data_IF_031149409892
#
_entry.id   IF_031149409892
#
_cell.length_a   1.000
_cell.length_b   1.000
_cell.length_c   1.000
_cell.angle_alpha   90.00
_cell.angle_beta   90.00
_cell.angle_gamma   90.00
#
_symmetry.space_group_name_H-M   'P 1'
#
loop_
_entity.id
_entity.type
_entity.pdbx_description
1 polymer ?
#
# COMPACT_ATOMS: atom_id res chain seq x y z
N UNK A 1 -11.56 -3.17 27.62
CA UNK A 1 -11.27 -3.96 26.47
C UNK A 1 -9.87 -3.29 25.45
N UNK A 2 -9.01 -3.83 25.23
CA UNK A 2 -8.04 -3.20 24.14
C UNK A 2 -8.39 -3.55 22.71
N UNK A 3 -8.62 -2.49 21.93
CA UNK A 3 -8.33 -2.52 20.41
C UNK A 3 -6.60 -3.04 20.21
N UNK A 4 -6.72 -3.96 19.33
CA UNK A 4 -4.89 -4.14 19.00
C UNK A 4 -4.60 -3.66 17.38
N UNK A 5 -6.05 -3.23 16.44
CA UNK A 5 -5.85 -3.18 15.39
C UNK A 5 -5.51 -2.05 14.98
N UNK A 6 -4.99 -1.06 14.02
CA UNK A 6 -4.15 -0.17 13.45
C UNK A 6 -4.34 0.06 12.36
N UNK A 7 -5.79 0.48 11.77
CA UNK A 7 -6.24 0.94 10.61
C UNK A 7 -5.76 2.02 10.10
N UNK A 8 -5.01 2.81 10.52
CA UNK A 8 -4.30 3.96 10.69
C UNK A 8 -2.85 4.00 10.30
N UNK A 9 -2.17 2.92 11.41
CA UNK A 9 -0.65 3.14 11.33
C UNK A 9 0.10 2.39 10.08
N UNK A 10 1.28 2.69 10.02
CA UNK A 10 2.01 1.97 9.11
C UNK A 10 2.79 0.93 9.92
N UNK A 11 2.27 -0.25 10.25
CA UNK A 11 3.21 -1.38 10.66
C UNK A 11 4.98 -1.51 10.18
N UNK A 12 5.45 -1.40 11.37
CA UNK A 12 6.86 -1.83 11.14
C UNK A 12 7.33 -2.76 11.66
N UNK A 13 6.89 -2.67 13.27
CA UNK A 13 7.70 -3.17 14.35
C UNK A 13 7.63 -5.01 14.08
N UNK A 14 8.40 -5.53 14.68
CA UNK A 14 8.46 -6.99 14.41
C UNK A 14 7.65 -7.88 14.72
N UNK A 15 6.84 -8.13 16.09
CA UNK A 15 6.02 -8.32 17.00
C UNK A 15 4.81 -7.95 16.75
N UNK A 16 4.58 -6.82 15.46
CA UNK A 16 2.92 -6.14 15.54
C UNK A 16 2.86 -6.58 13.80
N UNK A 17 4.17 -6.90 12.95
CA UNK A 17 4.02 -7.15 11.42
C UNK A 17 3.68 -8.47 10.85
N UNK A 18 2.34 -9.24 10.67
CA UNK A 18 1.94 -10.14 10.55
C UNK A 18 2.39 -10.56 8.89
N UNK A 19 3.02 -11.66 8.67
CA UNK A 19 3.27 -12.43 7.80
C UNK A 19 4.41 -12.05 6.75
N UNK A 20 4.40 -11.98 5.44
CA UNK A 20 5.47 -11.70 4.93
C UNK A 20 6.58 -12.25 4.61
N UNK A 21 7.14 -12.68 5.71
CA UNK A 21 8.30 -13.62 5.97
C UNK A 21 9.49 -13.95 4.86
N UNK A 22 8.57 -14.17 3.63
CA UNK A 22 8.81 -14.77 2.31
C UNK A 22 9.41 -13.58 1.67
N UNK A 23 8.23 -12.27 1.17
CA UNK A 23 8.75 -10.76 0.59
C UNK A 23 9.77 -10.23 1.59
N UNK A 24 9.88 -10.68 2.86
CA UNK A 24 10.83 -9.93 3.67
C UNK A 24 12.42 -9.96 3.66
N UNK A 25 12.42 -11.72 3.24
CA UNK A 25 13.43 -12.15 3.13
C UNK A 25 14.19 -12.35 1.49
N UNK A 26 13.31 -12.31 0.64
CA UNK A 26 13.13 -11.84 -1.23
C UNK A 26 13.67 -10.68 -1.30
N UNK A 27 12.75 -9.32 -0.43
CA UNK A 27 13.64 -7.79 -0.37
C UNK A 27 14.89 -8.01 0.20
N UNK A 28 15.46 -8.05 1.29
CA UNK A 28 16.92 -8.16 2.04
C UNK A 28 17.46 -9.15 1.24
N UNK A 29 17.75 -10.32 0.09
CA UNK A 29 18.61 -10.62 -0.54
C UNK A 29 18.55 -9.76 -1.74
N UNK A 30 17.50 -9.34 -2.75
CA UNK A 30 17.07 -8.42 -3.82
C UNK A 30 17.97 -7.59 -3.80
N UNK A 31 17.69 -6.93 -2.69
CA UNK A 31 18.42 -5.35 -2.62
C UNK A 31 20.09 -5.36 -2.61
N UNK A 32 20.42 -6.19 -2.47
CA UNK A 32 22.41 -6.95 -2.21
C UNK A 32 22.60 -7.10 -4.23
N UNK A 33 21.63 -7.09 -4.71
CA UNK A 33 21.81 -7.68 -6.18
C UNK A 33 21.74 -6.38 -7.26
N UNK A 34 20.65 -5.36 -6.75
CA UNK A 34 19.65 -4.01 -7.55
C UNK A 34 18.97 -3.62 -6.73
N UNK A 35 18.26 -2.21 -7.58
CA UNK A 35 17.44 -1.51 -6.90
C UNK A 35 16.28 -2.45 -7.19
N UNK A 36 15.15 -2.54 -6.32
CA UNK A 36 13.91 -3.13 -6.06
C UNK A 36 12.59 -2.16 -6.37
N UNK A 37 11.54 -2.76 -6.96
CA UNK A 37 10.35 -1.91 -6.56
C UNK A 37 9.42 -2.88 -6.26
N UNK A 38 8.48 -2.39 -5.41
CA UNK A 38 7.14 -3.29 -4.84
C UNK A 38 6.48 -2.34 -5.36
N UNK A 39 5.13 -3.09 -5.78
CA UNK A 39 3.98 -2.52 -6.45
C UNK A 39 3.12 -3.34 -5.90
N UNK A 40 1.27 -3.13 -6.10
CA UNK A 40 0.37 -3.36 -5.64
C UNK A 40 -0.93 -2.61 -5.49
N UNK A 41 -2.07 -3.52 -4.78
CA UNK A 41 -3.36 -2.28 -4.82
C UNK A 41 -2.85 -1.76 -3.47
N UNK A 42 -3.98 -0.45 -3.27
CA UNK A 42 -3.99 0.44 -2.30
C UNK A 42 -4.48 -0.40 -0.84
N UNK A 43 -3.64 -0.38 -0.10
CA UNK A 43 -3.59 -0.89 1.58
C UNK A 43 -3.15 -2.68 1.64
N UNK A 44 -2.47 -2.83 0.74
CA UNK A 44 -1.60 -4.45 0.65
C UNK A 44 -0.59 -3.88 1.17
N UNK A 45 -0.05 -3.32 2.21
CA UNK A 45 1.33 -3.62 3.41
C UNK A 45 2.28 -2.83 2.71
N UNK A 46 2.41 -2.11 1.25
CA UNK A 46 3.44 -1.89 0.71
C UNK A 46 4.51 -1.04 1.75
N UNK A 47 3.90 0.21 2.10
CA UNK A 47 4.63 0.68 2.89
C UNK A 47 5.08 0.08 4.10
N UNK A 48 3.97 -0.63 4.66
CA UNK A 48 4.66 -1.80 6.14
C UNK A 48 5.62 -2.09 5.72
N UNK A 49 5.87 -3.03 4.50
CA UNK A 49 6.69 -4.01 4.09
C UNK A 49 7.88 -2.81 4.11
N UNK A 50 8.04 -1.79 3.30
CA UNK A 50 8.99 -0.64 2.93
C UNK A 50 9.89 -0.70 4.51
N UNK A 51 8.75 0.00 5.17
CA UNK A 51 9.48 0.08 6.58
C UNK A 51 9.97 -0.84 7.10
N UNK A 52 9.43 -2.00 7.08
CA UNK A 52 9.24 -3.44 7.87
C UNK A 52 11.41 -3.28 7.66
N UNK A 53 11.21 -3.63 6.33
CA UNK A 53 12.55 -3.85 6.13
C UNK A 53 13.92 -3.57 5.98
N UNK A 54 13.67 -1.64 5.47
CA UNK A 54 14.25 -0.97 5.83
C UNK A 54 15.25 -0.90 7.41
N UNK A 55 14.07 -0.56 8.30
CA UNK A 55 14.06 -0.02 9.57
C UNK A 55 14.95 -1.21 10.48
N UNK A 56 14.34 -2.51 10.26
CA UNK A 56 14.67 -3.75 10.77
C UNK A 56 15.78 -4.62 9.75
N UNK A 57 15.94 -4.47 8.81
CA UNK A 57 17.05 -4.68 7.99
C UNK A 57 17.58 -6.58 8.37
N UNK A 58 16.61 -7.43 8.58
CA UNK A 58 16.33 -8.84 8.70
C UNK A 58 17.05 -9.12 7.37
N UNK A 59 18.09 -9.65 7.94
CA UNK A 59 19.24 -10.63 7.30
C UNK A 59 20.10 -9.95 5.92
N UNK A 60 20.21 -8.44 6.62
CA UNK A 60 21.42 -7.73 6.28
C UNK A 60 22.39 -8.08 7.56
N UNK A 61 23.09 -9.32 7.36
CA UNK A 61 24.10 -9.82 8.35
C UNK A 61 24.68 -8.15 9.09
N UNK A 62 25.37 -8.34 10.50
CA UNK A 62 25.25 -7.59 11.55
C UNK A 62 26.19 -6.42 11.25
N UNK A 63 26.99 -6.71 9.92
CA UNK A 63 27.54 -5.35 9.44
C UNK A 63 27.07 -3.81 9.57
N UNK A 64 27.18 -3.11 10.58
CA UNK A 64 26.96 -1.85 10.77
C UNK A 64 27.35 -0.69 10.06
N UNK A 65 27.17 -1.44 8.68
CA UNK A 65 27.73 -0.74 7.25
C UNK A 65 26.81 -0.10 6.55
N UNK A 66 24.86 -0.64 6.20
CA UNK A 66 23.78 -0.31 6.07
C UNK A 66 23.47 0.99 6.38
N UNK A 67 23.21 1.89 5.94
CA UNK A 67 22.71 2.92 6.11
C UNK A 67 21.32 3.40 4.72
N UNK A 68 20.40 3.83 5.25
CA UNK A 68 19.25 3.59 4.49
C UNK A 68 18.03 5.15 5.34
N UNK A 69 17.30 5.63 4.19
CA UNK A 69 16.24 6.51 3.99
C UNK A 69 15.13 6.02 3.42
N UNK A 70 14.20 6.89 4.22
CA UNK A 70 12.82 6.69 3.50
C UNK A 70 12.08 8.18 3.54
N UNK A 71 12.11 8.03 1.67
CA UNK A 71 10.70 9.27 1.30
C UNK A 71 9.97 8.71 0.77
N UNK A 72 8.71 10.17 1.10
CA UNK A 72 7.12 9.79 0.63
C UNK A 72 7.26 10.45 -0.69
N UNK A 73 6.65 10.18 -1.70
CA UNK A 73 6.13 10.82 -3.04
C UNK A 73 5.16 11.63 -2.89
N UNK A 74 4.66 12.59 -3.51
CA UNK A 74 3.95 13.36 -3.19
C UNK A 74 3.48 14.50 -4.55
N UNK A 75 2.34 14.97 -5.41
CA UNK A 75 2.20 15.37 -6.53
C UNK A 75 2.81 16.53 -6.88
N UNK A 76 3.44 17.21 -6.15
CA UNK A 76 4.12 18.22 -6.52
C UNK A 76 5.82 17.73 -6.69
N UNK A 77 5.92 17.01 -6.92
CA UNK A 77 7.04 16.49 -7.21
C UNK A 77 7.14 16.55 -9.00
N UNK A 78 7.54 17.38 -9.68
CA UNK A 78 7.43 16.80 -11.30
C UNK A 78 8.85 17.10 -11.95
N UNK A 79 9.84 17.57 -11.30
CA UNK A 79 11.05 17.59 -11.71
C UNK A 79 12.31 17.09 -11.28
N UNK A 80 13.39 16.62 -11.87
CA UNK A 80 14.30 15.69 -10.94
C UNK A 80 14.89 16.94 -9.83
N UNK A 81 14.94 17.62 -10.17
CA UNK A 81 15.34 18.73 -9.18
C UNK A 81 14.30 18.71 -7.63
N UNK A 82 13.02 18.59 -8.03
CA UNK A 82 12.15 18.40 -6.93
C UNK A 82 12.32 16.90 -6.37
N UNK A 83 12.22 16.03 -7.25
CA UNK A 83 12.99 14.61 -6.99
C UNK A 83 14.04 14.67 -5.79
N UNK A 84 15.19 15.15 -6.11
CA UNK A 84 16.64 15.43 -5.59
C UNK A 84 16.39 16.46 -4.37
N UNK A 85 15.69 17.09 -4.48
CA UNK A 85 15.44 17.84 -3.28
C UNK A 85 14.61 17.09 -1.76
N UNK A 86 13.83 16.28 -2.66
CA UNK A 86 13.07 15.51 -1.55
C UNK A 86 14.18 14.54 -1.11
N UNK A 87 14.63 13.54 -1.29
CA UNK A 87 15.66 13.08 -1.00
C UNK A 87 17.05 13.76 -0.10
N UNK A 88 17.26 14.88 -0.76
CA UNK A 88 18.57 15.77 0.40
C UNK A 88 17.50 16.14 1.40
N UNK A 89 16.45 16.36 1.79
CA UNK A 89 15.87 16.86 2.85
C UNK A 89 15.65 15.82 4.21
N UNK A 90 15.88 14.91 3.79
CA UNK A 90 15.84 13.24 4.71
C UNK A 90 16.97 13.15 5.06
N UNK A 91 18.31 13.41 3.53
CA UNK A 91 19.17 13.03 3.98
C UNK A 91 20.21 14.10 4.94
N UNK A 92 19.78 15.08 4.79
CA UNK A 92 20.89 16.48 5.46
C UNK A 92 20.06 17.38 6.46
N UNK A 93 21.06 17.34 7.46
CA UNK A 93 20.41 18.59 8.59
C UNK A 93 21.18 19.89 7.49
N UNK A 94 20.38 20.78 7.77
CA UNK A 94 20.86 22.21 7.17
C UNK A 94 20.72 23.04 8.26
N UNK A 95 22.27 23.36 8.47
CA UNK A 95 22.88 24.78 9.48
C UNK A 95 23.01 26.08 8.88
N UNK A 96 21.71 26.66 8.86
CA UNK A 96 21.80 28.44 8.44
C UNK A 96 23.13 29.11 9.18
N UNK A 97 23.38 28.91 9.99
CA UNK A 97 24.62 29.81 11.15
C UNK A 97 25.74 29.61 10.46
N UNK A 98 25.99 28.43 10.34
CA UNK A 98 27.18 27.29 9.72
C UNK A 98 27.35 28.00 8.19
N UNK A 99 26.22 27.89 7.24
CA UNK A 99 25.77 28.11 6.35
C UNK A 99 26.88 25.94 5.22
N UNK A 100 25.79 25.15 5.88
CA UNK A 100 26.41 23.73 6.37
C UNK A 100 25.62 23.17 5.58
N UNK A 101 25.41 22.01 4.56
CA UNK A 101 24.56 20.99 4.74
C UNK A 101 25.84 19.54 5.70
N UNK A 102 24.87 19.33 6.70
CA UNK A 102 25.24 18.07 7.09
C UNK A 102 24.54 16.41 6.52
N UNK A 103 25.49 15.73 6.10
CA UNK A 103 24.74 14.64 5.91
C UNK A 103 24.47 13.67 7.08
N UNK A 104 23.67 13.71 7.23
CA UNK A 104 22.91 12.21 8.66
C UNK A 104 23.32 10.59 8.60
N UNK A 105 24.74 10.58 8.48
CA UNK A 105 25.08 8.52 7.75
C UNK A 105 25.90 8.53 8.94
N UNK A 106 25.20 7.52 9.81
CA UNK A 106 25.81 7.17 11.01
C UNK A 106 27.94 7.84 11.23
N UNK A 107 28.20 6.75 9.99
CA UNK A 107 29.89 6.75 10.13
C UNK A 107 30.44 7.95 9.25
N UNK A 108 29.85 8.69 8.99
CA UNK A 108 29.55 10.20 8.16
C UNK A 108 29.44 10.91 8.83
N UNK A 109 29.26 11.10 9.81
CA UNK A 109 28.63 11.71 10.71
C UNK A 109 29.03 13.21 10.95
N UNK A 110 30.21 13.77 10.43
CA UNK A 110 30.48 15.23 10.21
C UNK A 110 31.09 15.43 8.81
N UNK A 111 30.44 14.93 7.99
CA UNK A 111 30.23 14.85 6.38
C UNK A 111 29.40 16.62 6.20
N UNK A 112 30.42 17.91 6.37
CA UNK A 112 29.69 18.92 6.04
C UNK A 112 30.20 19.71 4.99
N UNK A 113 29.66 20.61 3.91
CA UNK A 113 29.77 21.16 2.60
C UNK A 113 29.44 21.88 2.79
N UNK A 114 29.67 23.31 2.95
CA UNK A 114 29.31 24.59 2.09
C UNK A 114 28.97 24.75 0.33
N UNK A 115 30.11 24.43 -0.47
CA UNK A 115 29.19 23.97 -1.74
C UNK A 115 28.20 23.47 -1.52
N UNK A 116 27.80 22.34 -0.84
CA UNK A 116 26.67 21.44 -1.79
C UNK A 116 25.30 22.20 -1.03
N UNK A 117 25.47 23.22 0.29
CA UNK A 117 24.95 23.89 0.61
C UNK A 117 24.38 25.07 -0.22
N UNK A 118 25.76 25.91 -0.67
CA UNK A 118 25.03 26.51 -1.70
C UNK A 118 24.34 26.11 -3.06
N UNK A 119 24.83 25.16 -3.52
CA UNK A 119 23.79 24.10 -4.42
C UNK A 119 22.94 24.19 -4.12
N UNK A 120 22.05 23.68 -2.20
CA UNK A 120 21.01 23.76 -2.68
C UNK A 120 19.63 24.79 -2.53
N UNK A 121 20.90 25.99 -1.58
CA UNK A 121 19.99 27.31 -1.74
C UNK A 121 19.95 28.09 -2.78
N UNK A 122 20.80 27.61 -4.14
CA UNK A 122 20.33 28.10 -5.33
C UNK A 122 19.21 26.96 -6.52
N UNK A 123 18.91 26.10 -5.54
CA UNK A 123 18.05 25.38 -6.58
C UNK A 123 18.27 24.33 -7.17
N UNK A 124 19.40 24.16 -6.70
CA UNK A 124 20.27 23.20 -7.87
C UNK A 124 20.51 21.81 -7.54
N UNK A 125 19.59 21.24 -6.69
CA UNK A 125 19.51 19.74 -5.69
C UNK A 125 20.26 18.67 -6.32
N UNK A 126 19.81 18.31 -7.66
CA UNK A 126 20.21 17.28 -7.93
C UNK A 126 21.79 17.48 -7.82
N UNK A 127 22.60 18.89 -8.43
CA UNK A 127 24.11 19.01 -8.36
C UNK A 127 24.86 18.97 -6.91
N UNK A 128 23.73 19.34 -6.14
CA UNK A 128 23.95 18.93 -4.13
C UNK A 128 24.01 17.88 -4.00
N UNK A 129 22.92 17.01 -4.38
CA UNK A 129 22.66 15.45 -4.50
C UNK A 129 24.28 14.98 -4.39
N UNK A 130 24.82 14.89 -6.39
CA UNK A 130 26.00 14.03 -6.50
C UNK A 130 27.37 14.74 -6.10
N UNK A 131 27.19 16.29 -5.00
CA UNK A 131 28.50 16.69 -4.37
C UNK A 131 28.51 15.74 -3.33
N UNK A 132 27.60 15.42 -2.56
CA UNK A 132 26.97 14.42 -1.52
C UNK A 132 27.79 13.32 -1.51
N UNK A 133 27.04 12.73 -3.16
CA UNK A 133 27.80 11.23 -3.35
C UNK A 133 28.98 10.96 -3.68
N UNK A 134 29.31 12.08 -4.24
CA UNK A 134 30.97 11.79 -4.80
C UNK A 134 32.01 12.24 -4.23
N UNK A 135 31.47 12.65 -2.41
CA UNK A 135 32.23 13.23 -1.70
C UNK A 135 33.63 11.91 -1.08
N UNK A 136 34.66 12.46 -0.98
CA UNK A 136 36.07 11.24 -0.68
C UNK A 136 35.50 10.03 0.81
N UNK A 137 34.66 10.71 1.76
CA UNK A 137 34.43 9.94 3.07
C UNK A 137 33.22 9.12 2.56
N UNK A 138 32.12 9.68 1.63
CA UNK A 138 31.14 8.87 1.33
C UNK A 138 31.41 7.61 0.25
N UNK A 139 32.55 8.27 -0.64
CA UNK A 139 33.04 7.18 -1.65
C UNK A 139 33.51 5.94 -0.70
N UNK A 140 34.97 6.48 0.07
CA UNK A 140 35.35 5.06 1.06
C UNK A 140 34.77 4.37 2.16
N UNK A 141 33.34 5.17 2.28
CA UNK A 141 32.34 4.25 2.77
C UNK A 141 31.41 3.33 1.99
N UNK A 142 30.97 3.56 1.08
CA UNK A 142 30.80 2.40 -0.13
C UNK A 142 31.43 1.20 -0.31
N UNK A 143 33.06 1.67 -0.91
CA UNK A 143 33.73 1.04 -1.23
C UNK A 143 34.55 0.31 0.33
N UNK A 144 33.86 0.43 1.29
CA UNK A 144 34.34 -0.76 2.37
C UNK A 144 33.09 -1.62 2.49
N UNK A 145 32.12 -1.60 1.32
CA UNK A 145 31.47 -2.80 1.48
C UNK A 145 30.25 -1.72 1.95
N UNK A 146 29.87 -0.62 2.94
CA UNK A 146 28.23 -0.19 2.87
C UNK A 146 27.84 0.22 1.74
N UNK A 147 26.08 0.02 2.02
CA UNK A 147 24.86 -0.02 1.23
C UNK A 147 24.47 1.66 1.73
N UNK A 148 24.36 2.43 0.65
CA UNK A 148 23.14 3.40 0.59
C UNK A 148 21.61 3.04 -0.06
N UNK A 149 20.76 2.50 0.98
CA UNK A 149 19.69 2.34 0.28
C UNK A 149 18.57 4.23 0.55
N UNK A 150 17.85 3.78 -0.61
CA UNK A 150 17.19 5.15 -0.33
C UNK A 150 15.71 4.10 -0.61
N UNK A 151 14.75 4.28 0.28
CA UNK A 151 13.20 3.59 -0.04
C UNK A 151 12.36 4.90 -0.02
N UNK A 152 11.28 4.84 -1.40
CA UNK A 152 10.62 5.75 -2.16
C UNK A 152 9.02 4.97 -1.67
N UNK A 153 8.38 5.74 -0.86
CA UNK A 153 6.87 5.40 -0.83
C UNK A 153 6.08 6.19 -1.42
N UNK A 154 5.30 5.67 -2.10
CA UNK A 154 4.00 6.52 -2.96
C UNK A 154 4.43 6.71 -4.30
N UNK A 155 5.51 6.02 -4.75
CA UNK A 155 6.02 6.30 -6.10
C UNK A 155 5.50 6.78 -7.13
N UNK A 156 4.24 6.16 -7.43
CA UNK A 156 3.21 6.61 -8.19
C UNK A 156 2.78 7.39 -8.52
N UNK A 157 3.18 9.02 -7.68
CA UNK A 157 2.76 9.93 -7.14
C UNK A 157 3.50 11.02 -8.13
N UNK A 158 4.78 10.55 -7.91
CA UNK A 158 6.02 11.38 -8.53
C UNK A 158 7.08 10.63 -10.19
N UNK A 159 6.26 9.18 -10.41
CA UNK A 159 7.08 8.20 -10.79
C UNK A 159 7.57 8.79 -12.54
N UNK A 160 7.33 10.31 -12.83
CA UNK A 160 8.13 10.59 -13.94
C UNK A 160 9.59 11.44 -13.44
N UNK A 161 9.64 11.95 -12.65
CA UNK A 161 11.07 12.38 -12.17
C UNK A 161 11.52 11.73 -11.26
N UNK A 162 11.10 10.92 -10.64
CA UNK A 162 12.08 9.79 -10.15
C UNK A 162 12.77 8.93 -10.69
N UNK A 163 11.89 8.51 -11.93
CA UNK A 163 12.45 7.49 -12.94
C UNK A 163 14.08 8.40 -13.62
N UNK A 164 14.19 9.75 -13.72
CA UNK A 164 15.00 10.73 -14.64
C UNK A 164 16.44 10.90 -13.04
N UNK A 165 15.71 10.90 -12.05
CA UNK A 165 16.31 11.56 -10.90
C UNK A 165 17.56 9.44 -10.67
N UNK A 166 16.86 8.64 -10.61
CA UNK A 166 17.18 7.55 -10.53
C UNK A 166 18.35 7.02 -11.55
N UNK A 167 17.78 6.96 -13.05
CA UNK A 167 18.38 6.86 -13.85
C UNK A 167 20.17 7.50 -13.88
N UNK A 168 20.06 9.09 -13.50
CA UNK A 168 21.46 9.89 -13.39
C UNK A 168 22.15 9.20 -12.09
N UNK A 169 21.31 9.18 -10.56
CA UNK A 169 22.49 8.92 -10.08
C UNK A 169 22.97 7.84 -9.63
N UNK A 170 22.06 6.49 -10.36
CA UNK A 170 22.55 5.24 -10.33
C UNK A 170 23.96 5.41 -11.53
N UNK A 171 23.60 6.13 -12.73
CA UNK A 171 24.25 5.62 -14.11
C UNK A 171 25.96 6.65 -13.63
N UNK A 172 25.55 7.78 -12.60
CA UNK A 172 26.96 8.51 -12.43
C UNK A 172 27.41 7.91 -11.02
N UNK A 173 26.61 7.52 -10.12
CA UNK A 173 28.12 6.50 -8.90
C UNK A 173 28.24 4.94 -9.61
N UNK A 174 27.84 4.25 -10.86
CA UNK A 174 28.40 3.43 -11.23
C UNK A 174 29.16 3.43 -11.93
N UNK A 175 29.30 4.60 -13.22
CA UNK A 175 31.07 5.31 -13.78
C UNK A 175 32.10 6.01 -12.88
N UNK A 176 31.50 6.45 -11.45
CA UNK A 176 32.64 6.91 -10.64
C UNK A 176 32.98 5.68 -9.54
N UNK A 177 32.60 4.52 -10.17
CA UNK A 177 33.08 3.08 -9.22
C UNK A 177 32.23 2.85 -7.95
N UNK A 178 31.44 3.56 -7.54
CA UNK A 178 30.35 3.45 -6.41
C UNK A 178 28.81 2.40 -7.06
N UNK A 179 28.98 1.33 -6.38
CA UNK A 179 28.01 0.22 -7.01
C UNK A 179 26.75 -0.23 -6.06
N UNK A 180 26.99 0.50 -5.05
CA UNK A 180 25.99 -0.17 -3.97
C UNK A 180 25.15 1.00 -3.34
N UNK A 181 24.28 2.06 -3.82
CA UNK A 181 23.74 2.82 -4.18
C UNK A 181 22.52 2.11 -4.64
N UNK A 182 21.26 1.90 -3.75
CA UNK A 182 19.95 1.28 -3.67
C UNK A 182 18.67 2.14 -3.87
N UNK A 183 17.98 1.96 -4.52
CA UNK A 183 16.66 2.42 -4.47
C UNK A 183 15.77 1.03 -4.00
N UNK A 184 14.58 1.25 -3.54
CA UNK A 184 13.41 0.42 -2.93
C UNK A 184 12.07 1.00 -3.80
N UNK A 185 11.66 1.17 -4.38
CA UNK A 185 10.56 2.10 -4.72
C UNK A 185 9.08 0.95 -4.15
N UNK A 186 8.08 1.74 -3.83
CA UNK A 186 6.83 1.48 -3.05
C UNK A 186 5.66 1.91 -3.75
N UNK A 187 4.72 1.35 -4.61
CA UNK A 187 3.63 2.29 -5.09
C UNK A 187 2.84 1.39 -5.42
N UNK A 188 2.04 2.01 -5.71
CA UNK A 188 0.12 1.28 -6.87
C UNK A 188 0.73 0.87 -8.15
N UNK A 189 0.42 -0.28 -8.19
CA UNK A 189 0.43 -0.57 -9.90
C UNK A 189 -0.37 0.10 -10.94
N UNK A 190 0.37 0.50 -11.90
CA UNK A 190 1.33 0.09 -12.53
C UNK A 190 2.54 1.16 -12.80
N UNK A 191 2.77 1.92 -11.42
CA UNK A 191 4.10 3.06 -11.75
C UNK A 191 5.46 2.57 -12.21
N UNK A 192 5.76 0.99 -12.60
CA UNK A 192 6.90 0.82 -12.70
C UNK A 192 6.79 1.33 -14.10
N UNK A 193 5.64 0.75 -15.14
CA UNK A 193 5.52 1.19 -16.20
C UNK A 193 5.34 2.31 -16.96
N UNK A 194 4.88 3.51 -15.87
CA UNK A 194 5.07 4.90 -16.02
C UNK A 194 6.76 5.46 -15.64
N UNK A 195 7.22 4.74 -14.98
CA UNK A 195 8.99 4.74 -14.61
C UNK A 195 9.66 4.59 -15.75
N UNK A 196 8.97 3.11 -16.69
CA UNK A 196 10.06 2.72 -17.89
C UNK A 196 9.43 3.49 -18.82
N UNK A 197 7.93 3.83 -18.64
CA UNK A 197 7.63 4.80 -20.55
C UNK A 197 8.43 6.20 -19.91
N UNK A 198 8.90 6.94 -19.04
CA UNK A 198 9.51 8.03 -18.83
C UNK A 198 11.18 7.81 -19.64
N UNK A 199 11.65 6.63 -18.83
CA UNK A 199 12.57 6.30 -19.33
C UNK A 199 13.05 4.75 -19.04
N UNK A 200 13.05 3.91 -20.56
CA UNK A 200 13.36 2.69 -20.84
C UNK A 200 15.03 2.32 -20.25
N UNK A 201 16.03 3.39 -20.33
CA UNK A 201 16.83 2.97 -19.71
C UNK A 201 16.81 2.51 -18.44
N UNK A 202 16.20 2.94 -17.22
CA UNK A 202 16.15 2.35 -15.95
C UNK A 202 15.49 1.02 -15.50
N UNK A 203 15.72 0.14 -16.45
CA UNK A 203 14.43 -1.54 -16.66
C UNK A 203 16.37 -2.05 -16.11
N UNK A 204 17.17 -1.84 -16.51
CA UNK A 204 18.85 -2.32 -16.39
C UNK A 204 19.16 -2.40 -14.63
N UNK A 205 18.81 -1.34 -13.96
CA UNK A 205 18.94 -0.91 -13.06
C UNK A 205 17.92 -1.31 -11.76
N UNK A 206 16.41 -1.56 -12.37
CA UNK A 206 15.87 -2.37 -11.93
C UNK A 206 15.77 -3.90 -11.32
N UNK A 207 16.21 -4.23 -10.47
CA UNK A 207 16.87 -5.97 -10.63
C UNK A 207 15.24 -6.66 -10.67
N UNK A 208 14.32 -6.53 -9.68
CA UNK A 208 13.45 -7.41 -9.82
C UNK A 208 12.03 -6.30 -9.36
N UNK A 209 10.81 -6.40 -9.51
CA UNK A 209 9.75 -6.12 -9.37
C UNK A 209 8.65 -7.02 -8.44
N UNK A 210 8.65 -7.01 -6.96
CA UNK A 210 7.90 -8.08 -6.11
C UNK A 210 6.26 -7.02 -6.37
N UNK A 211 5.47 -7.81 -6.33
CA UNK A 211 4.13 -7.87 -6.56
C UNK A 211 3.58 -8.38 -5.50
N UNK A 212 2.79 -7.57 -4.74
CA UNK A 212 2.55 -7.41 -3.06
C UNK A 212 0.85 -7.85 -3.11
N UNK A 213 0.55 -9.16 -2.85
CA UNK A 213 -0.30 -9.49 -2.91
C UNK A 213 -1.46 -9.83 -1.62
N UNK A 214 -2.54 -9.43 -1.71
CA UNK A 214 -3.83 -9.18 -0.28
C UNK A 214 -3.10 -10.85 0.04
N UNK A 215 -3.05 -11.07 1.94
CA UNK A 215 -2.84 -12.27 1.95
C UNK A 215 -3.80 -13.06 1.79
N UNK A 216 -3.99 -14.94 1.62
CA UNK A 216 -4.23 -15.67 1.61
C UNK A 216 -5.92 -15.97 2.69
N UNK A 217 -6.54 -16.05 2.06
CA UNK A 217 -7.79 -16.69 2.97
C UNK A 217 -6.95 -17.33 4.88
N UNK A 218 -6.15 -18.33 4.25
CA UNK A 218 -5.29 -18.69 6.01
C UNK A 218 -5.05 -17.95 6.45
N UNK A 219 -3.93 -16.89 5.67
CA UNK A 219 -3.37 -16.08 6.64
C UNK A 219 -4.14 -14.79 7.11
N UNK A 220 -5.02 -14.05 6.39
CA UNK A 220 -5.78 -13.37 6.97
C UNK A 220 -6.99 -14.06 8.25
N UNK A 221 -7.40 -15.15 8.18
CA UNK A 221 -7.51 -15.72 9.36
C UNK A 221 -6.98 -15.73 10.50
N UNK A 222 -5.66 -16.14 10.34
CA UNK A 222 -4.78 -16.70 11.14
C UNK A 222 -4.19 -15.24 11.39
N UNK A 223 -4.02 -14.06 11.30
CA UNK A 223 -4.56 -12.69 11.40
C UNK A 223 -5.38 -11.96 12.17
N UNK A 224 -6.77 -12.37 12.29
CA UNK A 224 -7.60 -11.95 12.45
C UNK A 224 -7.67 -13.15 14.00
N UNK A 225 -7.57 -14.06 14.19
CA UNK A 225 -7.70 -15.36 15.18
C UNK A 225 -6.75 -14.42 16.29
N UNK A 226 -5.58 -13.99 15.86
CA UNK A 226 -4.39 -13.71 16.42
C UNK A 226 -5.01 -12.55 17.65
N UNK A 227 -5.00 -11.26 16.66
CA UNK A 227 -5.89 -10.03 16.67
C UNK A 227 -7.18 -10.43 18.22
N UNK A 228 -8.25 -10.84 17.51
CA UNK A 228 -8.96 -10.83 18.38
C UNK A 228 -8.74 -12.12 19.81
N UNK A 229 -7.73 -13.02 19.77
CA UNK A 229 -7.20 -13.79 21.36
C UNK A 229 -6.23 -12.18 21.69
N UNK A 230 -6.08 -11.44 21.53
CA UNK A 230 -5.74 -10.12 22.60
C UNK A 230 -6.39 -9.57 23.10
N UNK A 231 -7.51 -9.11 22.39
CA UNK A 231 -8.75 -8.90 22.44
C UNK A 231 -9.73 -9.30 24.06
N UNK A 232 -9.50 -11.30 23.28
CA UNK A 232 -9.93 -11.53 24.77
C UNK A 232 -9.05 -11.68 25.61
N UNK A 233 -7.99 -12.10 25.46
CA UNK A 233 -6.83 -12.06 26.87
C UNK A 233 -7.11 -10.48 27.80
N UNK A 234 -7.02 -9.32 27.10
CA UNK A 234 -7.71 -7.84 27.59
C UNK A 234 -8.30 -8.17 28.85
N UNK A 235 -9.19 -8.77 29.24
CA UNK A 235 -10.52 -8.85 29.74
C UNK A 235 -10.64 -9.91 30.33
N UNK A 236 -9.67 -11.04 30.40
CA UNK A 236 -9.74 -11.66 30.72
C UNK A 236 -9.52 -11.94 32.51
N UNK A 237 -8.92 -10.50 33.10
CA UNK A 237 -8.90 -10.42 34.51
C UNK A 237 -10.36 -9.40 34.93
N UNK A 238 -10.74 -9.06 34.08
CA UNK A 238 -12.16 -8.26 34.59
C UNK A 238 -13.41 -8.96 35.00
N UNK A 239 -14.25 -8.14 35.49
CA UNK A 239 -15.82 -9.09 35.35
C UNK A 239 -16.86 -9.80 34.43
N UNK A 240 -16.15 -8.92 32.81
CA UNK A 240 -16.75 -9.24 32.13
C UNK A 240 -15.96 -10.12 31.35
N UNK A 241 -16.95 -11.24 30.46
CA UNK A 241 -16.14 -11.95 29.95
C UNK A 241 -16.81 -11.45 28.24
N UNK A 242 -15.77 -11.75 26.84
CA UNK A 242 -15.90 -11.02 25.44
C UNK A 242 -15.90 -12.85 25.17
N UNK A 243 -16.66 -13.06 24.11
CA UNK A 243 -16.61 -14.29 22.89
C UNK A 243 -16.89 -13.72 21.70
N UNK A 244 -16.48 -14.15 20.69
CA UNK A 244 -16.22 -13.67 19.49
C UNK A 244 -16.82 -14.97 18.73
N UNK A 245 -17.96 -14.68 17.87
CA UNK A 245 -18.90 -15.89 16.88
C UNK A 245 -17.82 -16.06 15.57
N UNK A 246 -17.58 -17.28 15.17
CA UNK A 246 -16.55 -17.73 14.35
C UNK A 246 -16.77 -17.39 13.14
N UNK A 247 -18.48 -16.91 12.53
CA UNK A 247 -18.75 -16.45 11.89
C UNK A 247 -18.08 -15.06 11.36
N UNK A 248 -18.26 -13.82 12.26
CA UNK A 248 -17.90 -12.87 11.89
C UNK A 248 -16.29 -13.15 11.51
N UNK A 249 -15.15 -14.23 11.79
CA UNK A 249 -13.70 -13.57 11.43
C UNK A 249 -13.87 -14.14 10.12
N UNK A 250 -15.00 -15.12 9.72
CA UNK A 250 -14.59 -15.81 8.11
C UNK A 250 -15.45 -14.68 7.15
N UNK A 251 -16.57 -14.13 7.82
CA UNK A 251 -16.91 -12.84 7.08
C UNK A 251 -16.04 -11.30 7.20
N UNK A 252 -15.67 -10.89 7.52
CA UNK A 252 -14.25 -10.01 7.85
C UNK A 252 -13.15 -10.49 6.83
N UNK A 253 -12.79 -11.69 6.82
CA UNK A 253 -12.12 -12.38 5.69
C UNK A 253 -12.53 -11.98 4.40
N UNK A 254 -13.91 -12.76 4.16
CA UNK A 254 -14.69 -12.49 2.63
C UNK A 254 -14.97 -11.01 2.27
N UNK A 255 -15.03 -10.18 3.61
CA UNK A 255 -15.31 -8.73 3.07
C UNK A 255 -13.67 -7.75 2.24
N UNK A 256 -13.00 -8.13 3.48
CA UNK A 256 -12.02 -7.57 3.36
C UNK A 256 -11.11 -8.37 2.11
N UNK A 257 -11.56 -9.55 1.42
CA UNK A 257 -10.51 -9.98 0.48
C UNK A 257 -9.23 -10.11 0.73
N UNK A 258 -8.50 -10.15 1.96
CA UNK A 258 -7.59 -10.32 2.47
C UNK A 258 -6.59 -9.12 2.56
N UNK A 259 -7.45 -8.15 2.24
CA UNK A 259 -6.55 -7.24 2.17
C UNK A 259 -6.32 -6.62 3.71
N UNK A 260 -5.43 -6.21 3.75
CA UNK A 260 -4.61 -5.81 5.47
C UNK A 260 -4.92 -4.67 6.00
N UNK A 261 -5.43 -3.97 5.24
CA UNK A 261 -5.90 -2.80 5.45
C UNK A 261 -7.43 -2.30 6.18
N UNK A 262 -8.12 -3.78 5.20
CA UNK A 262 -9.54 -3.27 5.13
C UNK A 262 -10.04 -4.51 6.55
N UNK A 263 -9.11 -5.46 6.67
CA UNK A 263 -8.84 -6.40 8.08
C UNK A 263 -8.25 -5.74 9.80
N UNK A 264 -7.59 -4.66 9.45
CA UNK A 264 -7.52 -3.94 10.18
C UNK A 264 -8.77 -2.75 10.39
N UNK A 265 -9.53 -2.32 9.13
CA UNK A 265 -10.49 -1.74 9.41
C UNK A 265 -11.94 -2.01 10.16
N UNK A 266 -12.07 -3.64 9.67
CA UNK A 266 -13.51 -3.88 10.07
C UNK A 266 -13.16 -4.67 11.58
N UNK A 267 -11.99 -5.40 11.63
CA UNK A 267 -11.27 -5.62 12.98
C UNK A 267 -11.70 -4.79 14.15
N UNK A 268 -11.34 -3.42 14.15
CA UNK A 268 -11.19 -2.51 14.72
C UNK A 268 -12.57 -2.21 14.99
N UNK A 269 -13.11 -1.27 14.14
CA UNK A 269 -14.44 -1.39 14.06
C UNK A 269 -15.72 -1.99 14.83
N UNK A 270 -15.82 -3.62 14.74
CA UNK A 270 -16.41 -4.62 15.01
C UNK A 270 -16.27 -4.42 16.79
N UNK A 271 -15.11 -4.13 17.23
CA UNK A 271 -14.83 -4.10 18.37
C UNK A 271 -15.68 -2.51 19.28
N UNK A 272 -15.18 -1.55 18.56
CA UNK A 272 -15.96 -0.56 18.52
C UNK A 272 -16.63 -0.24 18.80
N UNK A 273 -17.58 -1.16 18.14
CA UNK A 273 -18.98 -1.17 17.92
C UNK A 273 -19.71 -2.06 19.24
N UNK A 274 -19.03 -3.25 19.92
CA UNK A 274 -18.90 -3.80 20.92
C UNK A 274 -18.82 -3.20 21.98
N UNK A 275 -17.99 -2.08 21.95
CA UNK A 275 -17.91 -1.38 23.26
C UNK A 275 -18.45 -0.51 23.51
N UNK A 276 -19.63 0.10 22.42
CA UNK A 276 -20.44 1.02 22.40
C UNK A 276 -21.48 0.37 22.99
N UNK A 277 -22.15 -0.70 22.23
CA UNK A 277 -23.23 -1.42 22.27
C UNK A 277 -23.05 -2.57 23.56
N UNK A 278 -22.48 -3.48 24.28
CA UNK A 278 -21.85 -4.27 25.25
C UNK A 278 -23.28 -5.42 25.20
N UNK A 279 -22.89 -6.45 25.08
CA UNK A 279 -23.54 -7.35 25.40
C UNK A 279 -22.65 -8.64 25.44
N UNK A 280 -21.26 -8.54 25.75
CA UNK A 280 -20.03 -9.83 25.39
C UNK A 280 -20.08 -10.81 24.42
N UNK A 281 -20.76 -10.35 23.26
CA UNK A 281 -20.58 -11.40 22.29
C UNK A 281 -20.36 -10.74 20.76
N UNK A 282 -19.25 -10.11 20.34
CA UNK A 282 -19.03 -9.77 19.22
C UNK A 282 -19.52 -10.48 18.05
N UNK A 283 -20.62 -10.22 17.65
CA UNK A 283 -21.46 -10.89 16.56
C UNK A 283 -21.34 -10.42 14.89
N UNK A 284 -22.59 -10.40 14.21
CA UNK A 284 -22.78 -10.02 13.21
C UNK A 284 -23.70 -8.77 13.20
N UNK A 285 -24.16 -8.54 14.03
CA UNK A 285 -25.00 -7.60 14.63
C UNK A 285 -23.64 -6.15 14.98
N UNK A 286 -22.74 -6.28 15.13
CA UNK A 286 -21.74 -5.39 15.03
C UNK A 286 -20.56 -5.19 14.19
N UNK A 287 -21.06 -6.49 13.10
CA UNK A 287 -20.13 -6.18 12.19
C UNK A 287 -20.67 -5.54 11.20
N UNK A 288 -22.34 -5.54 11.27
CA UNK A 288 -23.57 -4.85 10.48
C UNK A 288 -23.70 -3.33 10.67
N UNK A 289 -23.48 -2.72 12.39
CA UNK A 289 -23.46 -1.64 12.37
C UNK A 289 -22.04 -1.25 12.36
N UNK A 290 -21.10 -1.70 12.00
CA UNK A 290 -19.21 -1.70 12.00
C UNK A 290 -19.80 -0.94 10.07
N UNK A 291 -20.33 -1.58 9.18
CA UNK A 291 -20.25 -1.81 7.56
C UNK A 291 -21.02 -0.42 7.62
N UNK A 292 -22.23 -0.10 8.22
CA UNK A 292 -22.87 0.84 8.23
C UNK A 292 -22.27 2.17 8.49
N UNK A 293 -21.41 2.51 9.79
CA UNK A 293 -20.42 3.71 10.23
C UNK A 293 -18.85 3.32 9.17
N UNK A 294 -18.58 2.57 8.63
CA UNK A 294 -17.65 2.97 7.34
C UNK A 294 -17.96 3.21 5.97
N UNK A 295 -19.40 3.06 5.94
CA UNK A 295 -19.98 2.92 4.22
C UNK A 295 -20.41 4.43 4.38
N UNK A 296 -21.37 4.69 5.46
CA UNK A 296 -22.23 5.55 5.22
C UNK A 296 -21.55 7.07 6.39
N UNK A 297 -20.31 6.95 7.23
CA UNK A 297 -19.99 7.83 7.45
C UNK A 297 -18.53 8.18 7.15
N UNK A 298 -17.83 7.19 7.44
CA UNK A 298 -16.12 7.47 7.13
C UNK A 298 -15.74 7.65 5.86
N UNK A 299 -16.31 6.64 5.18
CA UNK A 299 -16.24 6.65 3.63
C UNK A 299 -17.11 7.68 2.70
N UNK A 300 -18.23 7.92 3.11
CA UNK A 300 -19.61 8.71 2.44
C UNK A 300 -18.87 9.71 1.61
N UNK A 301 -18.57 10.57 2.35
CA UNK A 301 -17.82 11.69 0.94
C UNK A 301 -17.28 11.21 -0.37
N UNK A 302 -16.42 10.11 -0.26
CA UNK A 302 -15.54 9.24 -1.38
C UNK A 302 -16.30 8.53 -2.03
N UNK A 303 -17.38 7.71 -1.35
CA UNK A 303 -18.25 7.32 -2.34
C UNK A 303 -19.02 8.07 -2.78
N UNK A 304 -19.17 8.44 -2.39
CA UNK A 304 -20.24 9.58 -3.33
C UNK A 304 -19.73 10.64 -4.20
N UNK A 305 -18.61 11.56 -3.69
CA UNK A 305 -17.73 11.65 -5.00
C UNK A 305 -17.53 10.70 -6.17
N UNK A 306 -17.31 9.70 -6.54
CA UNK A 306 -16.61 8.59 -6.97
C UNK A 306 -17.99 7.89 -7.90
N UNK A 307 -19.32 7.83 -7.12
CA UNK A 307 -20.16 7.61 -8.02
C UNK A 307 -20.98 8.43 -8.71
N UNK A 308 -20.88 9.94 -7.95
CA UNK A 308 -21.00 11.21 -9.12
C UNK A 308 -20.24 11.27 -10.33
N UNK A 309 -19.20 11.21 -9.97
CA UNK A 309 -17.90 11.48 -11.40
C UNK A 309 -18.28 10.30 -12.31
N UNK A 310 -18.70 8.69 -11.65
CA UNK A 310 -18.93 7.69 -12.69
C UNK A 310 -20.32 7.86 -13.56
N UNK A 311 -21.15 8.83 -12.68
CA UNK A 311 -22.38 8.88 -13.46
C UNK A 311 -22.30 9.86 -14.55
N UNK A 312 -21.40 10.94 -14.36
CA UNK A 312 -21.32 12.14 -15.09
C UNK A 312 -20.47 11.94 -16.17
N UNK A 313 -19.19 10.90 -16.30
CA UNK A 313 -18.81 10.26 -17.62
C UNK A 313 -19.46 9.09 -18.09
N UNK A 314 -20.54 8.92 -17.71
CA UNK A 314 -21.39 7.80 -17.99
C UNK A 314 -20.64 6.38 -17.59
N UNK A 315 -19.93 6.26 -16.53
CA UNK A 315 -19.13 4.63 -16.48
C UNK A 315 -19.88 3.93 -15.46
N UNK A 316 -20.99 4.49 -14.73
CA UNK A 316 -21.28 3.61 -13.86
C UNK A 316 -21.98 2.80 -14.40
N UNK A 317 -22.42 2.39 -15.41
CA UNK A 317 -23.22 1.24 -16.20
C UNK A 317 -22.55 -0.04 -16.66
N UNK A 318 -20.53 0.81 -16.74
CA UNK A 318 -20.40 -0.03 -17.15
C UNK A 318 -19.07 -0.82 -15.83
N UNK A 319 -19.43 0.05 -14.86
CA UNK A 319 -18.73 -0.44 -13.82
C UNK A 319 -20.28 -1.60 -12.86
N UNK A 320 -20.85 -1.19 -12.94
CA UNK A 320 -22.32 -2.22 -12.51
C UNK A 320 -22.02 -3.30 -13.15
N UNK A 321 -22.08 -3.26 -14.63
CA UNK A 321 -21.87 -4.72 -15.42
C UNK A 321 -20.15 -5.47 -15.26
N UNK A 322 -19.34 -4.94 -14.37
CA UNK A 322 -17.88 -5.33 -14.17
C UNK A 322 -18.20 -6.03 -12.91
N UNK A 323 -19.48 -5.45 -12.17
CA UNK A 323 -19.55 -6.21 -10.59
C UNK A 323 -20.25 -7.31 -10.45
N UNK A 324 -21.29 -7.64 -11.70
CA UNK A 324 -21.88 -8.97 -11.94
C UNK A 324 -20.91 -9.93 -12.68
N UNK A 325 -20.31 -9.40 -13.56
CA UNK A 325 -19.34 -10.34 -14.34
C UNK A 325 -17.67 -11.11 -13.08
N UNK A 326 -17.83 -9.98 -11.96
CA UNK A 326 -17.31 -10.44 -10.99
C UNK A 326 -18.21 -11.67 -9.83
N UNK A 327 -19.61 -11.78 -9.91
CA UNK A 327 -20.15 -12.43 -9.27
C UNK A 327 -20.19 -11.64 -8.15
N UNK A 328 -20.57 -12.83 -6.88
CA UNK A 328 -20.87 -12.46 -5.37
C UNK A 328 -19.52 -13.00 -4.64
N UNK A 329 -18.61 -13.11 -5.47
CA UNK A 329 -17.32 -14.21 -4.12
C UNK A 329 -16.47 -12.68 -3.81
N UNK A 330 -16.31 -13.07 -2.92
CA UNK A 330 -15.20 -11.71 -2.33
C UNK A 330 -14.18 -12.47 -2.09
N UNK A 331 -13.03 -11.81 -2.55
CA UNK A 331 -12.21 -11.03 -3.44
C UNK A 331 -13.14 -11.32 -4.88
N UNK A 332 -14.21 -10.33 -5.82
CA UNK A 332 -14.67 -9.89 -6.92
C UNK A 332 -13.19 -9.99 -8.27
N UNK A 333 -13.01 -10.92 -8.81
CA UNK A 333 -12.36 -11.05 -10.10
C UNK A 333 -13.19 -11.29 -11.09
N UNK A 334 -12.37 -10.83 -12.35
CA UNK A 334 -13.42 -11.13 -13.48
C UNK A 334 -12.01 -10.44 -14.72
N UNK A 335 -11.48 -12.34 -15.47
CA UNK A 335 -11.12 -12.22 -16.69
C UNK A 335 -10.86 -11.07 -17.48
N UNK A 336 -10.04 -10.55 -17.69
CA UNK A 336 -9.33 -8.93 -18.84
C UNK A 336 -10.14 -9.22 -20.03
N UNK A 337 -10.14 -10.31 -20.79
CA UNK A 337 -10.65 -11.14 -21.97
C UNK A 337 -11.77 -10.96 -21.63
N UNK A 338 -12.25 -11.72 -20.60
CA UNK A 338 -13.70 -11.78 -21.21
C UNK A 338 -14.23 -10.62 -20.31
N UNK A 339 -14.14 -9.97 -19.75
CA UNK A 339 -14.99 -8.26 -19.11
C UNK A 339 -14.37 -7.27 -20.27
N UNK A 340 -13.93 -7.65 -21.20
CA UNK A 340 -13.49 -6.67 -22.25
C UNK A 340 -14.33 -6.89 -23.54
N UNK A 341 -15.35 -7.87 -23.81
CA UNK A 341 -16.63 -8.87 -24.47
C UNK A 341 -17.30 -7.92 -24.20
N UNK A 342 -17.78 -7.05 -22.85
CA UNK A 342 -18.77 -6.92 -22.56
C UNK A 342 -18.78 -5.40 -21.90
N UNK A 343 -17.41 -4.74 -21.58
CA UNK A 343 -17.78 -3.46 -20.97
C UNK A 343 -16.61 -2.41 -22.47
N UNK A 344 -16.56 -1.46 -22.57
CA UNK A 344 -15.77 -0.79 -23.62
C UNK A 344 -13.84 -0.43 -22.43
N UNK A 345 -13.29 -0.61 -23.65
CA UNK A 345 -12.11 -0.57 -23.20
C UNK A 345 -11.33 0.79 -22.24
N UNK A 346 -12.47 1.71 -23.16
CA UNK A 346 -12.31 3.26 -22.41
C UNK A 346 -12.71 3.36 -20.93
N UNK A 347 -13.66 2.74 -20.58
CA UNK A 347 -14.31 2.81 -19.48
C UNK A 347 -13.46 1.73 -18.14
N UNK A 348 -13.02 1.37 -19.01
CA UNK A 348 -12.03 0.17 -17.54
C UNK A 348 -10.72 1.10 -17.86
N UNK A 349 -10.41 1.54 -18.66
CA UNK A 349 -9.28 2.68 -18.50
C UNK A 349 -9.20 3.74 -17.76
N UNK A 350 -10.70 4.26 -17.77
CA UNK A 350 -11.32 5.25 -16.73
C UNK A 350 -11.44 4.49 -14.93
N UNK A 351 -11.88 3.57 -15.19
CA UNK A 351 -11.92 3.13 -13.88
C UNK A 351 -10.31 2.72 -12.96
N UNK A 352 -9.79 2.04 -13.80
CA UNK A 352 -7.87 2.22 -13.34
C UNK A 352 -7.16 3.23 -13.18
N UNK A 353 -7.66 4.20 -13.95
CA UNK A 353 -7.01 5.67 -13.93
C UNK A 353 -7.65 6.51 -12.55
N UNK A 354 -8.84 6.35 -12.15
CA UNK A 354 -9.22 6.40 -10.85
C UNK A 354 -8.89 5.42 -9.40
N UNK A 355 -8.40 4.44 -9.84
CA UNK A 355 -7.86 3.17 -8.99
C UNK A 355 -9.01 2.88 -8.16
N UNK A 356 -9.83 2.69 -8.87
CA UNK A 356 -11.30 1.51 -8.62
C UNK A 356 -11.33 0.68 -8.92
N UNK A 357 -10.12 0.25 -9.93
CA UNK A 357 -10.32 -1.52 -10.39
C UNK A 357 -8.70 -1.43 -11.09
N UNK A 358 -8.14 -2.72 -10.64
CA UNK A 358 -6.52 -2.79 -10.85
C UNK A 358 -6.34 -3.94 -11.54
N UNK A 359 -5.67 -4.44 -12.47
CA UNK A 359 -5.06 -5.39 -13.64
C UNK A 359 -4.59 -5.86 -12.70
N UNK A 360 -4.41 -7.43 -12.05
CA UNK A 360 -3.46 -8.21 -11.61
C UNK A 360 -2.50 -8.78 -12.65
N UNK A 361 -1.33 -9.47 -11.78
CA UNK A 361 -0.84 -10.19 -12.81
C UNK A 361 -1.05 -11.85 -13.44
N UNK A 362 -2.34 -11.75 -12.74
CA UNK A 362 -3.23 -13.06 -13.02
C UNK A 362 -3.98 -13.12 -14.69
N UNK A 363 -4.19 -11.27 -14.49
CA UNK A 363 -4.76 -10.72 -16.05
C UNK A 363 -6.52 -10.98 -15.51
N UNK A 364 -6.48 -10.69 -14.11
CA UNK A 364 -7.84 -10.33 -13.95
C UNK A 364 -8.05 -8.99 -13.58
N UNK A 365 -9.31 -8.29 -13.85
CA UNK A 365 -9.64 -7.09 -12.77
C UNK A 365 -9.99 -7.60 -11.51
N UNK A 366 -9.45 -6.38 -10.48
CA UNK A 366 -10.02 -6.71 -9.21
C UNK A 366 -10.61 -5.43 -8.52
N UNK A 367 -11.05 -5.05 -7.76
CA UNK A 367 -11.58 -3.72 -7.22
C UNK A 367 -10.43 -3.40 -6.12
N UNK A 368 -10.13 -2.05 -6.16
CA UNK A 368 -9.31 -1.78 -5.25
C UNK A 368 -9.68 -1.56 -3.65
N UNK A 369 -11.09 -1.71 -4.03
CA UNK A 369 -11.82 -1.58 -2.20
C UNK A 369 -13.40 -2.09 -2.20
N UNK A 370 -13.34 -3.44 -1.78
CA UNK A 370 -14.73 -4.21 -2.07
C UNK A 370 -15.55 -3.30 -1.16
N UNK A 371 -15.15 -2.77 -0.05
CA UNK A 371 -16.50 -2.21 0.51
C UNK A 371 -17.27 -1.14 0.00
N UNK A 372 -16.29 -0.97 -1.47
CA UNK A 372 -17.47 0.38 -2.46
C UNK A 372 -18.60 -0.49 -2.81
N UNK A 373 -18.27 -1.86 -3.39
CA UNK A 373 -19.24 -2.92 -3.88
C UNK A 373 -20.30 -3.54 -2.99
N UNK A 374 -19.80 -3.34 -1.16
CA UNK A 374 -20.86 -3.96 -0.42
C UNK A 374 -21.78 -2.38 0.25
N UNK A 375 -21.06 -1.36 -0.33
CA UNK A 375 -21.95 0.29 -0.33
C UNK A 375 -23.03 0.44 -1.53
N UNK A 376 -22.48 -0.20 -2.23
CA UNK A 376 -23.42 -0.15 -3.59
C UNK A 376 -24.81 -1.20 -3.31
N UNK A 377 -24.36 -2.64 -2.45
CA UNK A 377 -25.38 -3.13 -2.44
C UNK A 377 -26.23 -2.80 -0.92
N UNK A 378 -25.74 -2.27 0.12
CA UNK A 378 -26.35 -2.07 0.92
C UNK A 378 -27.70 -0.85 0.30
N UNK A 379 -26.95 -0.36 -0.50
CA UNK A 379 -28.10 1.25 -1.18
C UNK A 379 -29.32 0.98 -1.59
N UNK A 380 -29.22 -0.40 -2.47
CA UNK A 380 -30.15 -1.39 -3.18
C UNK A 380 -31.41 -1.61 -2.35
N UNK A 381 -30.59 -2.61 -1.61
CA UNK A 381 -31.46 -3.20 -0.69
C UNK A 381 -31.88 -2.77 0.50
N UNK A 382 -32.93 -1.88 0.81
CA UNK A 382 -32.75 -1.13 1.98
C UNK A 382 -32.94 -2.20 3.12
N UNK A 383 -33.22 -3.64 3.22
CA UNK A 383 -32.92 -4.33 3.98
C UNK A 383 -31.41 -5.43 4.19
N UNK A 384 -31.59 -5.08 5.23
CA UNK A 384 -29.80 -5.39 5.79
C UNK A 384 -29.58 -7.20 5.88
N UNK A 385 -30.99 -7.56 6.25
CA UNK A 385 -30.92 -9.10 5.60
C UNK A 385 -30.28 -9.84 4.59
N UNK A 386 -30.47 -9.04 3.46
CA UNK A 386 -29.36 -9.78 2.13
C UNK A 386 -27.96 -9.66 2.50
N UNK A 387 -27.32 -8.66 3.42
CA UNK A 387 -26.32 -8.62 3.66
C UNK A 387 -25.70 -9.37 4.93
N UNK A 388 -26.97 -9.71 5.59
CA UNK A 388 -26.94 -10.87 6.60
C UNK A 388 -26.97 -11.80 5.88
N UNK A 389 -27.46 -12.39 5.07
CA UNK A 389 -28.37 -13.94 4.66
C UNK A 389 -27.45 -14.34 3.68
N UNK A 390 -27.12 -13.39 2.63
CA UNK A 390 -26.81 -14.03 1.23
C UNK A 390 -25.72 -13.57 0.86
N UNK A 391 -24.70 -12.29 1.44
CA UNK A 391 -23.11 -12.32 1.52
C UNK A 391 -22.83 -13.33 2.50
N UNK A 392 -23.51 -13.88 3.62
CA UNK A 392 -22.95 -13.70 4.40
C UNK A 392 -22.94 -15.36 5.26
N UNK A 393 -24.19 -15.96 4.29
CA UNK A 393 -24.66 -17.34 4.42
C UNK A 393 -23.91 -18.81 3.51
N UNK A 394 -23.48 -18.20 2.19
CA UNK A 394 -22.89 -18.75 1.43
C UNK A 394 -22.22 -18.12 0.49
N UNK A 395 -20.76 -18.61 0.85
CA UNK A 395 -19.35 -18.59 -0.18
C UNK A 395 -19.87 -19.18 -1.67
N UNK A 396 -21.06 -19.80 -1.65
CA UNK A 396 -21.15 -20.55 -2.62
C UNK A 396 -22.13 -19.30 -3.44
N UNK A 397 -23.56 -18.43 -2.93
CA UNK A 397 -24.70 -18.25 -3.45
C UNK A 397 -24.61 -17.31 -4.29
N UNK A 398 -23.35 -16.87 -4.83
CA UNK A 398 -23.63 -15.80 -6.03
C UNK A 398 -23.54 -16.77 -7.23
N UNK A 399 -23.26 -17.76 -7.64
CA UNK A 399 -23.85 -18.18 -8.64
C UNK A 399 -25.55 -17.99 -9.25
N UNK A 400 -26.09 -17.45 -8.52
CA UNK A 400 -27.22 -17.29 -9.19
C UNK A 400 -27.25 -15.73 -9.83
N UNK A 401 -27.76 -15.81 -11.64
CA UNK A 401 -27.35 -14.16 -12.13
C UNK A 401 -28.86 -13.46 -11.28
N UNK A 402 -29.70 -13.97 -11.38
CA UNK A 402 -30.87 -13.82 -10.58
C UNK A 402 -31.25 -12.65 -10.07
N UNK A 403 -30.13 -12.20 -8.88
CA UNK A 403 -30.02 -11.15 -7.83
C UNK A 403 -29.32 -10.16 -8.69
N UNK A 404 -28.42 -10.30 -9.46
CA UNK A 404 -27.95 -8.86 -10.27
C UNK A 404 -28.85 -8.52 -11.55
N UNK A 405 -29.86 -9.37 -11.85
CA UNK A 405 -30.76 -8.96 -13.06
C UNK A 405 -31.96 -8.08 -12.48
N UNK A 406 -32.58 -8.64 -11.13
CA UNK A 406 -32.97 -8.04 -10.15
C UNK A 406 -32.54 -6.53 -10.07
N UNK A 407 -31.24 -6.48 -9.88
CA UNK A 407 -30.43 -5.11 -9.37
C UNK A 407 -30.41 -4.32 -10.47
N UNK A 408 -30.74 -4.50 -11.84
CA UNK A 408 -30.64 -3.82 -13.08
C UNK A 408 -31.90 -3.48 -13.81
N UNK A 409 -33.00 -4.03 -13.72
CA UNK A 409 -34.32 -3.55 -14.29
C UNK A 409 -35.39 -3.22 -13.13
N UNK A 410 -34.89 -2.46 -12.01
CA UNK A 410 -35.06 -1.61 -11.38
C UNK A 410 -35.23 -0.05 -11.86
N UNK A 411 -36.61 0.33 -12.27
CA UNK A 411 -36.68 1.91 -12.71
C UNK A 411 -35.85 2.84 -12.52
#
# INVERSE_FOLDING_TARGET
MKNPFKPADIVSEPNEFYGREQEIRALSRLMRQGSIAIQGTFGVGKSSLLSRTLLHMDGFDSDESSTYRIVVGHGDIKTIEDAARMILEELVSIDSSTKTLTVGIPKLAQYSSSEAFTLFQEGRHLAALNKILEDKAFKEYIQSGGYFIIGIDESEKCAPAIARLFRQVVTKSQLSGISNIRFVFAGVSPFVQQMISEDGGIMRFIYETIELKPFTLEEAKDFLDDKFFEVIDSVKDTESSISIHPDVIDRIVQLSGGHPHLLQLLGSHVIEHEYINPDGVIDNQDLVGSLEKICYVMRASAYESLLHDMNVESVFSSFAKLLELMGGRFPGKSDVTKTLRFIDKKDMDWLISRNVVVVTSDDDYELTDELLRVRILMDRFDDYSIIESELIEHGEILEDSSIFDQIWDAP
#
